data_IF_704824781049
#
_entry.id   IF_704824781049
#
_cell.length_a   1.000
_cell.length_b   1.000
_cell.length_c   1.000
_cell.angle_alpha   90.00
_cell.angle_beta   90.00
_cell.angle_gamma   90.00
#
_symmetry.space_group_name_H-M   'P 1'
#
loop_
_entity.id
_entity.type
_entity.pdbx_description
1 polymer ?
#
# COMPACT_ATOMS: atom_id res chain seq x y z
N UNK A 1 39.90 46.46 26.12
CA UNK A 1 39.24 46.64 24.70
C UNK A 1 38.81 45.25 24.17
N UNK A 2 37.42 44.76 24.67
CA UNK A 2 37.25 43.43 23.91
C UNK A 2 35.96 43.76 23.09
N UNK A 3 36.31 43.49 22.14
CA UNK A 3 35.03 43.54 20.72
C UNK A 3 34.63 42.33 20.68
N UNK A 4 33.13 42.86 21.15
CA UNK A 4 32.09 41.91 20.77
C UNK A 4 31.19 42.33 19.21
N UNK A 5 31.83 41.02 18.98
CA UNK A 5 31.56 40.95 17.56
C UNK A 5 30.21 40.51 17.40
N UNK A 6 29.13 41.57 16.79
CA UNK A 6 27.55 40.83 16.96
C UNK A 6 27.23 40.43 15.83
N UNK A 7 26.51 38.65 16.03
CA UNK A 7 26.06 38.30 14.56
C UNK A 7 25.58 39.20 14.12
N UNK A 8 25.40 39.42 12.98
CA UNK A 8 24.74 39.69 11.74
C UNK A 8 23.58 38.78 11.66
N UNK A 9 22.62 39.34 12.12
CA UNK A 9 21.15 38.46 11.40
C UNK A 9 21.40 38.56 10.18
N UNK A 10 20.92 36.95 9.31
CA UNK A 10 21.12 37.19 8.04
C UNK A 10 19.51 37.51 7.49
N UNK A 11 19.76 38.17 6.45
CA UNK A 11 18.28 38.65 6.02
C UNK A 11 17.02 37.46 5.83
N UNK A 12 17.74 35.99 5.51
CA UNK A 12 16.84 35.17 5.58
C UNK A 12 15.86 34.48 7.04
N UNK A 13 16.53 34.81 8.09
CA UNK A 13 15.96 34.22 9.69
C UNK A 13 14.89 35.40 9.88
N UNK A 14 14.42 36.56 8.85
CA UNK A 14 13.35 37.18 9.34
C UNK A 14 12.26 36.81 8.41
N UNK A 15 11.86 35.51 8.76
CA UNK A 15 10.35 34.96 7.93
C UNK A 15 9.10 35.97 8.35
N UNK A 16 8.86 37.26 7.51
CA UNK A 16 7.63 37.41 8.52
C UNK A 16 6.45 36.22 8.32
N UNK A 17 5.80 35.46 9.83
CA UNK A 17 4.92 34.80 9.48
C UNK A 17 3.58 36.07 9.60
N UNK A 18 2.76 35.97 8.01
CA UNK A 18 1.83 36.91 8.37
C UNK A 18 0.42 35.57 8.21
N UNK A 19 -0.17 35.76 9.67
CA UNK A 19 -1.48 34.86 9.74
C UNK A 19 -2.51 35.43 8.80
N UNK A 20 -2.68 34.73 7.51
CA UNK A 20 -4.23 35.51 6.97
C UNK A 20 -5.38 34.46 7.18
N UNK A 21 -6.27 35.00 7.85
CA UNK A 21 -7.03 34.05 8.12
C UNK A 21 -8.23 34.22 7.50
N UNK A 22 -8.87 33.22 6.62
CA UNK A 22 -10.23 33.14 5.90
C UNK A 22 -11.61 32.21 6.31
N UNK A 23 -12.09 32.22 5.51
CA UNK A 23 -13.56 31.28 6.24
C UNK A 23 -13.01 29.53 6.20
N UNK A 24 -11.91 29.43 5.84
CA UNK A 24 -12.05 28.05 5.32
C UNK A 24 -10.43 27.38 6.19
N UNK A 25 -10.35 28.47 7.83
CA UNK A 25 -9.28 28.12 8.53
C UNK A 25 -9.73 28.12 9.87
N UNK A 26 -9.17 26.78 10.11
CA UNK A 26 -9.66 26.34 11.93
C UNK A 26 -8.82 26.36 12.47
N UNK A 27 -9.36 26.41 14.20
CA UNK A 27 -8.19 26.69 15.36
C UNK A 27 -6.91 25.66 15.10
N UNK A 28 -6.91 24.38 13.97
CA UNK A 28 -6.18 23.44 13.99
C UNK A 28 -4.71 24.18 13.44
N UNK A 29 -5.55 24.92 12.06
CA UNK A 29 -4.46 26.01 11.62
C UNK A 29 -3.54 27.09 12.13
N UNK A 30 -4.15 27.76 13.12
CA UNK A 30 -3.43 28.64 14.25
C UNK A 30 -2.41 27.62 14.73
N UNK A 31 -2.76 26.57 15.56
CA UNK A 31 -2.03 25.83 16.51
C UNK A 31 -0.70 25.09 15.67
N UNK A 32 -1.15 24.95 14.18
CA UNK A 32 0.31 24.71 13.23
C UNK A 32 1.13 25.57 13.10
N UNK A 33 0.43 26.95 13.11
CA UNK A 33 1.00 28.12 12.83
C UNK A 33 1.93 28.43 14.28
N UNK A 34 1.30 28.71 15.48
CA UNK A 34 2.30 28.54 16.55
C UNK A 34 3.29 27.68 17.03
N UNK A 35 3.28 26.15 16.56
CA UNK A 35 4.55 25.20 16.62
C UNK A 35 5.39 25.62 15.57
N UNK A 36 5.15 25.95 14.31
CA UNK A 36 6.13 26.73 12.96
C UNK A 36 6.94 28.08 13.71
N UNK A 37 6.31 28.84 14.56
CA UNK A 37 6.63 30.11 14.69
C UNK A 37 8.49 30.38 15.66
N UNK A 38 8.59 29.13 16.24
CA UNK A 38 9.98 29.28 16.97
C UNK A 38 11.11 28.33 16.35
N UNK A 39 10.72 27.48 15.18
CA UNK A 39 11.44 26.84 14.17
C UNK A 39 11.87 27.88 13.42
N UNK A 40 10.67 28.70 12.66
CA UNK A 40 11.06 29.69 11.95
C UNK A 40 11.68 31.15 12.00
N UNK A 41 11.95 31.48 13.47
CA UNK A 41 12.77 32.13 14.25
C UNK A 41 13.99 31.68 14.67
N UNK A 42 14.52 30.84 14.41
CA UNK A 42 15.84 29.74 14.89
C UNK A 42 15.71 30.11 15.99
N UNK A 43 14.77 30.02 16.94
CA UNK A 43 15.17 29.52 18.51
C UNK A 43 15.11 28.38 18.56
N UNK A 44 14.14 27.37 18.03
CA UNK A 44 14.21 25.53 17.87
C UNK A 44 14.49 25.44 16.74
N UNK A 45 15.68 25.22 15.81
CA UNK A 45 16.37 25.28 14.63
C UNK A 45 16.32 23.89 14.04
N UNK A 46 15.93 22.98 14.95
CA UNK A 46 16.04 21.53 15.10
C UNK A 46 14.61 20.89 14.47
N UNK A 47 14.25 19.92 13.97
CA UNK A 47 12.67 19.36 14.11
C UNK A 47 13.34 18.13 14.14
N UNK A 48 12.48 16.73 14.59
CA UNK A 48 11.98 15.59 14.25
C UNK A 48 10.55 15.41 14.00
N UNK A 49 10.30 14.21 13.36
CA UNK A 49 8.70 13.94 13.20
C UNK A 49 9.11 12.35 13.04
N UNK A 50 7.51 11.91 13.63
CA UNK A 50 7.00 10.62 13.90
C UNK A 50 5.58 10.65 13.29
N UNK A 51 5.82 9.20 11.85
CA UNK A 51 4.12 9.31 12.03
C UNK A 51 3.64 7.99 12.61
N UNK A 52 2.93 7.91 13.27
CA UNK A 52 2.25 6.58 13.96
C UNK A 52 0.38 6.22 13.68
N UNK A 53 0.60 5.13 12.45
CA UNK A 53 -0.63 4.83 11.55
C UNK A 53 -1.42 4.16 13.12
N UNK A 54 -1.10 3.79 13.90
CA UNK A 54 -2.45 3.22 14.93
C UNK A 54 -1.69 3.64 16.40
N UNK A 55 -2.50 4.70 16.81
CA UNK A 55 -2.02 4.88 18.55
C UNK A 55 -3.14 3.94 19.38
N UNK A 56 -2.47 3.54 20.40
CA UNK A 56 -3.35 2.55 21.74
C UNK A 56 -3.88 3.89 22.12
N UNK A 57 -4.88 2.83 22.29
CA UNK A 57 -6.16 3.11 23.26
C UNK A 57 -5.35 3.81 24.96
N UNK A 58 -5.70 5.47 24.97
CA UNK A 58 -5.18 5.69 26.17
C UNK A 58 -3.52 6.46 26.04
N UNK A 59 -2.98 6.24 24.64
CA UNK A 59 -1.85 6.65 24.81
C UNK A 59 -1.89 8.45 24.26
N UNK A 60 -1.25 9.15 25.88
CA UNK A 60 -1.42 11.02 26.03
C UNK A 60 -0.30 11.54 24.64
N UNK A 61 0.48 11.03 23.87
CA UNK A 61 1.26 11.27 23.18
C UNK A 61 2.27 12.51 23.68
N UNK A 62 2.21 12.73 24.47
CA UNK A 62 3.00 13.85 25.73
C UNK A 62 3.90 13.55 26.87
N UNK A 63 5.27 14.35 26.06
CA UNK A 63 6.26 13.47 27.80
C UNK A 63 5.96 14.07 29.00
N UNK A 64 6.50 13.56 30.14
CA UNK A 64 5.76 13.75 31.55
C UNK A 64 5.94 15.22 31.56
N UNK A 65 6.82 16.29 31.07
CA UNK A 65 7.12 17.31 32.05
C UNK A 65 6.28 18.60 30.80
N UNK A 66 5.23 17.99 29.72
CA UNK A 66 5.15 18.94 29.09
C UNK A 66 4.01 19.53 29.41
N UNK A 67 3.66 21.06 29.22
CA UNK A 67 2.66 21.76 29.42
C UNK A 67 2.43 22.32 28.23
N UNK A 68 1.03 21.99 27.89
CA UNK A 68 -0.10 22.43 26.86
C UNK A 68 -0.55 23.38 27.02
N UNK A 69 -0.26 24.16 25.58
CA UNK A 69 -0.20 25.60 25.39
C UNK A 69 -1.75 25.75 24.56
N UNK A 70 -2.23 24.72 23.91
CA UNK A 70 -3.14 25.08 22.80
C UNK A 70 -3.88 23.27 22.46
N UNK A 71 -4.64 23.25 22.47
CA UNK A 71 -5.95 21.94 21.76
C UNK A 71 -7.24 22.60 21.11
N UNK A 72 -7.06 22.16 19.49
CA UNK A 72 -7.87 22.48 19.05
C UNK A 72 -8.59 21.05 18.34
N UNK A 73 -9.75 20.92 18.85
CA UNK A 73 -10.47 19.00 18.54
C UNK A 73 -12.01 19.27 17.73
N UNK A 74 -11.90 18.79 16.72
CA UNK A 74 -12.69 18.77 15.64
C UNK A 74 -13.39 17.46 15.43
N UNK A 75 -14.76 16.92 15.71
CA UNK A 75 -15.19 15.30 15.44
C UNK A 75 -14.20 14.36 16.17
N UNK A 76 -13.63 14.22 15.03
CA UNK A 76 -12.71 12.62 14.83
C UNK A 76 -11.23 12.75 14.76
N UNK A 77 -10.76 14.54 14.62
CA UNK A 77 -9.56 14.57 14.65
C UNK A 77 -8.88 15.92 15.74
N UNK A 78 -7.92 16.02 16.39
CA UNK A 78 -7.45 16.90 17.25
C UNK A 78 -6.00 17.54 17.26
N UNK A 79 -5.68 18.52 17.59
CA UNK A 79 -4.06 19.61 17.10
C UNK A 79 -4.05 19.85 18.33
N UNK A 80 -2.60 19.12 19.50
CA UNK A 80 -2.15 19.10 20.71
C UNK A 80 -1.10 20.39 20.64
N UNK A 81 -0.54 21.37 20.99
CA UNK A 81 0.28 22.00 20.83
C UNK A 81 1.12 22.21 22.59
N UNK A 82 1.93 21.64 23.02
CA UNK A 82 3.02 21.37 24.14
C UNK A 82 4.18 22.12 23.86
N UNK A 83 5.02 22.28 24.95
CA UNK A 83 5.44 22.56 25.31
C UNK A 83 6.96 22.26 26.54
N UNK A 84 8.01 22.32 26.51
CA UNK A 84 8.81 22.21 27.50
C UNK A 84 10.11 23.16 27.60
N UNK A 85 11.50 22.86 28.07
CA UNK A 85 12.45 23.66 28.56
C UNK A 85 13.35 23.23 26.91
N UNK A 86 13.20 24.35 26.41
CA UNK A 86 13.91 24.32 25.18
C UNK A 86 13.43 23.23 23.69
N UNK A 87 12.31 23.03 23.84
CA UNK A 87 11.46 22.59 22.64
C UNK A 87 10.37 22.89 22.89
N UNK A 88 9.66 22.38 21.78
CA UNK A 88 8.00 22.65 21.52
C UNK A 88 7.71 21.10 21.02
N UNK A 89 6.35 20.81 21.00
CA UNK A 89 5.72 19.52 20.32
C UNK A 89 4.08 19.97 19.54
N UNK A 90 4.14 19.10 18.69
CA UNK A 90 2.96 19.07 18.01
C UNK A 90 2.51 18.03 17.97
N UNK A 91 0.67 17.66 18.28
CA UNK A 91 0.59 16.43 18.04
C UNK A 91 -0.90 16.29 17.31
N UNK A 92 -0.99 15.90 16.11
CA UNK A 92 -1.88 16.25 15.29
C UNK A 92 -2.65 14.66 15.02
N UNK A 93 -3.74 14.32 15.61
CA UNK A 93 -4.69 12.65 15.61
C UNK A 93 -5.08 13.10 14.93
N UNK A 94 -5.73 11.54 14.15
CA UNK A 94 -6.68 11.49 13.36
C UNK A 94 -7.62 10.03 14.29
N UNK A 95 -8.55 9.53 13.64
CA UNK A 95 -9.64 8.57 14.36
C UNK A 95 -8.86 7.41 14.74
N UNK A 96 -7.56 6.80 13.96
CA UNK A 96 -6.52 6.01 14.28
C UNK A 96 -5.04 5.90 14.47
N UNK A 97 -4.53 7.39 14.46
CA UNK A 97 -2.91 7.30 14.37
C UNK A 97 -2.87 9.31 14.83
N UNK A 98 -1.59 9.40 14.50
CA UNK A 98 -1.09 10.82 14.86
C UNK A 98 0.17 10.84 14.27
N UNK A 99 0.16 12.40 13.92
CA UNK A 99 1.55 13.02 13.54
C UNK A 99 2.01 13.35 14.51
N UNK A 100 3.48 13.51 15.26
CA UNK A 100 4.25 13.70 16.66
C UNK A 100 5.52 14.46 16.00
N UNK A 101 5.45 15.67 15.84
CA UNK A 101 6.54 16.69 15.60
C UNK A 101 6.96 17.71 17.00
N UNK A 102 8.12 17.33 16.85
CA UNK A 102 9.36 17.88 17.84
C UNK A 102 9.68 19.25 16.97
N UNK A 103 10.36 20.40 17.75
CA UNK A 103 11.30 21.66 17.52
C UNK A 103 11.68 21.46 18.84
N UNK A 104 13.16 21.71 18.43
CA UNK A 104 14.29 22.07 19.73
C UNK A 104 15.33 22.65 19.61
N UNK A 105 16.13 23.63 20.46
CA UNK A 105 17.30 23.93 20.58
C UNK A 105 18.76 22.89 20.29
N UNK A 106 17.94 21.69 19.83
CA UNK A 106 19.06 20.47 19.96
C UNK A 106 18.53 19.56 19.34
N UNK A 107 19.66 19.18 18.30
CA UNK A 107 18.93 17.52 17.39
C UNK A 107 18.47 16.36 18.74
N UNK A 108 19.42 16.08 19.24
CA UNK A 108 19.42 15.35 20.51
C UNK A 108 18.17 15.44 21.49
N UNK A 109 18.04 16.92 21.61
CA UNK A 109 16.83 16.86 22.20
C UNK A 109 15.47 16.79 22.27
N UNK A 110 15.63 17.31 20.28
CA UNK A 110 14.22 16.96 19.58
C UNK A 110 13.88 15.66 19.28
N UNK A 111 15.39 14.32 19.50
CA UNK A 111 15.11 13.33 19.02
C UNK A 111 14.50 12.77 20.26
N UNK A 112 15.60 12.36 21.99
CA UNK A 112 14.79 12.58 22.87
C UNK A 112 13.17 12.84 23.51
N UNK A 113 12.83 14.03 23.07
CA UNK A 113 11.38 13.82 23.30
C UNK A 113 10.51 13.38 22.60
N UNK A 114 11.00 13.58 21.42
CA UNK A 114 10.07 12.74 20.53
C UNK A 114 9.86 11.28 20.57
N UNK A 115 10.97 10.23 21.41
CA UNK A 115 10.78 9.24 21.46
C UNK A 115 10.08 9.06 22.87
N UNK A 116 10.45 9.82 23.99
CA UNK A 116 9.59 10.01 25.29
C UNK A 116 8.21 10.14 25.10
N UNK A 117 8.02 10.79 23.63
CA UNK A 117 6.59 11.03 23.59
C UNK A 117 5.82 9.83 22.89
N UNK A 118 6.30 9.41 21.96
CA UNK A 118 6.01 7.79 21.92
C UNK A 118 6.32 6.61 21.94
N UNK A 119 6.98 6.57 22.64
CA UNK A 119 7.53 5.44 23.44
C UNK A 119 6.30 4.44 23.83
N UNK A 120 5.60 3.63 23.79
CA UNK A 120 5.01 2.58 23.77
C UNK A 120 3.53 2.62 23.04
N UNK A 121 3.51 4.05 22.69
CA UNK A 121 2.40 5.05 21.77
C UNK A 121 1.28 3.96 20.72
N UNK A 122 2.83 2.95 20.01
CA UNK A 122 1.98 2.41 18.82
C UNK A 122 1.29 1.28 19.19
N UNK A 123 -0.09 0.96 18.95
CA UNK A 123 -0.73 0.07 18.83
C UNK A 123 -0.43 -1.25 17.47
N UNK A 124 0.69 -1.87 18.06
CA UNK A 124 1.43 -2.74 17.07
C UNK A 124 -0.10 -4.06 17.41
N UNK A 125 -0.77 -4.05 16.03
CA UNK A 125 -1.91 -5.06 16.33
C UNK A 125 -1.03 -6.74 16.62
N UNK A 126 -1.84 -7.37 17.70
CA UNK A 126 -1.50 -8.60 17.38
C UNK A 126 -1.36 -9.20 16.16
N UNK A 127 -0.06 -10.19 15.69
CA UNK A 127 -0.19 -11.04 14.31
C UNK A 127 -1.67 -12.08 14.98
N UNK A 128 -2.44 -11.42 13.99
CA UNK A 128 -3.68 -12.28 13.67
C UNK A 128 -2.99 -13.16 12.67
N UNK A 129 -3.51 -14.89 12.79
CA UNK A 129 -2.83 -15.96 11.75
C UNK A 129 -3.36 -15.84 10.96
N UNK A 130 -4.94 -15.24 10.93
CA UNK A 130 -5.50 -15.01 9.23
C UNK A 130 -5.60 -13.75 8.73
N UNK A 131 -4.51 -13.53 9.21
CA UNK A 131 -4.23 -11.51 8.19
C UNK A 131 -2.87 -11.47 8.00
N UNK A 132 -2.78 -10.82 6.98
CA UNK A 132 -0.94 -10.11 5.73
C UNK A 132 -1.69 -8.85 5.83
N UNK A 133 -0.63 -8.23 6.33
CA UNK A 133 -0.43 -6.85 5.69
C UNK A 133 0.20 -6.70 4.64
N UNK A 134 -1.16 -5.86 3.79
CA UNK A 134 -0.35 -5.66 2.24
C UNK A 134 -0.47 -3.85 2.27
N UNK A 135 0.41 -3.29 1.17
CA UNK A 135 0.33 -2.47 1.28
C UNK A 135 -0.47 -1.93 -0.25
N UNK A 136 -1.01 -0.96 -0.19
CA UNK A 136 -1.73 -0.19 -1.47
C UNK A 136 -1.03 1.04 -1.83
N UNK A 137 -0.58 1.34 -3.44
CA UNK A 137 -0.37 2.47 -3.82
C UNK A 137 -1.22 3.16 -4.26
N UNK A 138 -1.62 4.73 -4.67
CA UNK A 138 -2.61 5.24 -4.93
C UNK A 138 -1.95 6.61 -5.43
N UNK A 139 -2.43 7.68 -6.43
CA UNK A 139 -2.24 8.64 -6.35
C UNK A 139 -3.22 9.98 -5.61
N UNK A 140 -2.60 10.45 -4.52
CA UNK A 140 -3.42 11.34 -4.28
C UNK A 140 -3.49 12.53 -4.76
N UNK A 141 -4.40 13.35 -5.02
CA UNK A 141 -4.22 14.73 -5.70
C UNK A 141 -3.49 15.78 -5.04
N UNK A 142 -3.48 15.73 -3.44
CA UNK A 142 -2.87 16.32 -2.30
C UNK A 142 -1.15 16.57 -2.79
N UNK A 143 -0.81 15.03 -2.62
CA UNK A 143 0.47 14.64 -1.59
C UNK A 143 1.32 13.57 -2.98
N UNK A 144 0.65 13.90 -4.07
CA UNK A 144 1.43 12.73 -5.60
C UNK A 144 1.08 11.31 -5.17
N UNK A 145 2.33 10.36 -5.36
CA UNK A 145 2.17 8.95 -5.03
C UNK A 145 2.33 9.05 -3.37
N UNK A 146 1.17 7.82 -3.08
CA UNK A 146 1.11 7.93 -2.20
C UNK A 146 0.80 6.23 -1.71
N UNK A 147 1.40 5.51 -0.88
CA UNK A 147 1.38 4.13 0.11
C UNK A 147 0.73 4.37 1.44
N UNK A 148 -0.30 3.80 1.41
CA UNK A 148 -0.92 3.17 3.08
C UNK A 148 -0.58 1.43 3.02
N UNK A 149 -1.06 1.23 4.09
CA UNK A 149 -1.40 -0.52 4.88
C UNK A 149 -2.24 -0.48 5.35
N UNK A 150 -2.74 -1.83 4.58
CA UNK A 150 -4.05 -2.72 5.37
C UNK A 150 -3.50 -3.83 6.11
N UNK A 151 -4.55 -4.72 7.10
CA UNK A 151 -4.58 -5.70 7.15
C UNK A 151 -5.61 -6.70 6.58
N UNK A 152 -4.94 -7.75 5.59
CA UNK A 152 -5.88 -8.15 4.90
C UNK A 152 -6.49 -9.60 4.83
N UNK A 153 -7.38 -9.89 5.32
CA UNK A 153 -7.70 -11.82 5.77
C UNK A 153 -7.13 -12.23 4.43
N UNK A 154 -6.59 -13.52 4.57
CA UNK A 154 -5.96 -14.56 3.70
C UNK A 154 -6.44 -15.68 4.47
N UNK A 155 -6.63 -16.58 4.03
CA UNK A 155 -6.67 -17.95 4.58
C UNK A 155 -5.21 -19.10 3.99
N UNK A 156 -4.93 -19.90 4.63
CA UNK A 156 -4.09 -20.98 4.36
C UNK A 156 -3.78 -21.40 3.22
N UNK A 157 -2.65 -21.77 2.65
CA UNK A 157 -3.03 -22.83 1.00
C UNK A 157 -4.07 -23.89 1.08
N UNK A 158 -3.58 -24.37 2.27
CA UNK A 158 -4.58 -25.74 2.51
C UNK A 158 -5.91 -25.41 2.39
N UNK A 159 -6.15 -24.81 3.02
CA UNK A 159 -7.60 -24.16 2.96
C UNK A 159 -8.30 -24.04 1.81
N UNK A 160 -7.83 -23.19 1.07
CA UNK A 160 -8.09 -22.74 -0.38
C UNK A 160 -7.51 -23.48 -1.50
N UNK A 161 -6.33 -24.40 -1.54
CA UNK A 161 -6.03 -25.50 -2.29
C UNK A 161 -7.59 -25.82 -3.08
N UNK A 162 -8.22 -26.50 -2.79
CA UNK A 162 -9.41 -27.14 -3.02
C UNK A 162 -10.27 -26.23 -4.59
N UNK A 163 -10.40 -25.07 -4.21
CA UNK A 163 -10.41 -24.23 -5.05
C UNK A 163 -10.39 -24.25 -6.37
N UNK A 164 -9.59 -24.79 -6.84
CA UNK A 164 -8.68 -24.42 -7.69
C UNK A 164 -8.30 -26.06 -8.67
N UNK A 165 -7.85 -26.18 -9.65
CA UNK A 165 -7.72 -27.42 -10.74
C UNK A 165 -6.22 -28.06 -10.40
N UNK A 166 -6.58 -29.49 -10.49
CA UNK A 166 -5.02 -30.11 -10.08
C UNK A 166 -4.27 -29.16 -10.54
N UNK A 167 -3.84 -29.01 -12.09
CA UNK A 167 -2.69 -27.75 -12.45
C UNK A 167 -2.40 -26.85 -11.85
N UNK A 168 -3.41 -26.27 -11.89
CA UNK A 168 -3.01 -24.74 -10.58
C UNK A 168 -3.09 -25.25 -9.44
N UNK A 169 -2.85 -26.01 -8.85
CA UNK A 169 -3.37 -26.60 -7.41
C UNK A 169 -1.44 -26.80 -7.65
N UNK A 170 -0.73 -28.00 -8.03
CA UNK A 170 0.21 -28.13 -8.31
C UNK A 170 1.15 -26.73 -8.62
N UNK A 171 0.91 -26.20 -9.57
CA UNK A 171 1.99 -24.74 -10.15
C UNK A 171 1.80 -23.59 -8.41
N UNK A 172 0.53 -23.75 -7.95
CA UNK A 172 0.27 -22.94 -6.93
C UNK A 172 1.49 -23.73 -5.77
N UNK A 173 1.43 -24.61 -5.46
CA UNK A 173 1.80 -25.57 -4.40
C UNK A 173 3.90 -24.90 -4.09
N UNK A 174 4.34 -25.09 -5.67
CA UNK A 174 5.45 -24.77 -5.61
C UNK A 174 6.12 -22.71 -5.40
N UNK A 175 4.96 -22.22 -6.04
CA UNK A 175 5.19 -20.90 -5.82
C UNK A 175 4.73 -20.62 -4.18
N UNK A 176 3.72 -21.43 -3.64
CA UNK A 176 3.94 -21.03 -2.12
C UNK A 176 5.36 -21.58 -1.44
N UNK A 177 5.85 -22.58 -1.96
CA UNK A 177 7.53 -22.77 -1.17
C UNK A 177 8.38 -21.90 -1.57
N UNK A 178 8.14 -21.19 -2.53
CA UNK A 178 9.47 -20.28 -3.40
C UNK A 178 10.04 -19.70 -2.04
N UNK A 179 11.67 -19.30 -2.57
CA UNK A 179 12.19 -18.84 -1.11
C UNK A 179 12.96 -17.39 -1.83
N UNK A 180 13.39 -16.34 -1.91
CA UNK A 180 14.26 -15.11 -2.33
C UNK A 180 15.60 -15.82 -3.23
N UNK A 181 15.97 -17.50 -2.57
CA UNK A 181 17.03 -18.18 -3.58
C UNK A 181 16.72 -18.92 -4.91
N UNK A 182 15.33 -18.78 -4.94
CA UNK A 182 14.75 -19.72 -5.84
C UNK A 182 14.23 -18.47 -7.00
N UNK A 183 14.22 -17.49 -7.12
CA UNK A 183 14.11 -16.52 -7.97
C UNK A 183 14.78 -16.41 -8.88
N UNK A 184 14.07 -16.70 -10.10
CA UNK A 184 14.65 -17.00 -11.11
C UNK A 184 13.90 -15.59 -12.17
N UNK A 185 12.89 -15.68 -12.23
CA UNK A 185 12.28 -14.62 -12.95
C UNK A 185 11.74 -13.22 -12.00
N UNK A 186 11.35 -12.41 -12.57
CA UNK A 186 10.61 -11.20 -12.23
C UNK A 186 9.25 -11.17 -12.21
N UNK A 187 8.79 -11.72 -12.75
CA UNK A 187 6.90 -11.83 -13.61
C UNK A 187 6.39 -12.80 -12.85
N UNK A 188 5.24 -12.58 -12.37
CA UNK A 188 4.11 -13.41 -11.81
C UNK A 188 2.90 -13.16 -12.90
N UNK A 189 2.63 -13.90 -13.82
CA UNK A 189 1.65 -13.96 -13.93
C UNK A 189 0.33 -14.82 -14.17
N UNK A 190 -1.12 -14.59 -13.41
CA UNK A 190 -2.03 -15.05 -13.37
C UNK A 190 -2.91 -14.84 -14.41
N UNK A 191 -4.07 -15.69 -15.02
CA UNK A 191 -5.06 -15.62 -16.33
C UNK A 191 -6.21 -16.36 -16.19
N UNK A 192 -7.27 -16.19 -16.66
CA UNK A 192 -8.18 -16.83 -17.05
C UNK A 192 -9.42 -16.25 -16.77
N UNK A 193 -10.25 -16.88 -16.48
CA UNK A 193 -11.99 -16.22 -16.44
C UNK A 193 -11.76 -15.75 -15.02
N UNK A 194 -12.76 -14.58 -14.94
CA UNK A 194 -13.52 -13.74 -13.89
C UNK A 194 -14.06 -14.77 -13.06
N UNK A 195 -13.71 -14.35 -11.49
CA UNK A 195 -14.22 -15.35 -10.72
C UNK A 195 -13.93 -16.74 -10.53
N UNK A 196 -12.68 -16.82 -11.04
CA UNK A 196 -12.03 -18.31 -10.88
C UNK A 196 -10.50 -18.32 -9.52
N UNK A 197 -10.82 -17.27 -8.50
CA UNK A 197 -10.12 -16.92 -7.76
C UNK A 197 -8.90 -16.34 -7.72
N UNK A 198 -8.48 -15.96 -8.73
CA UNK A 198 -7.21 -15.23 -8.53
C UNK A 198 -6.55 -14.51 -7.90
N UNK A 199 -7.37 -13.33 -7.13
CA UNK A 199 -7.21 -12.53 -6.13
C UNK A 199 -6.74 -13.31 -4.60
N UNK A 200 -7.78 -14.32 -4.78
CA UNK A 200 -7.75 -15.05 -3.70
C UNK A 200 -6.54 -16.08 -3.20
N UNK A 201 -5.86 -16.59 -4.25
CA UNK A 201 -4.83 -17.08 -4.64
C UNK A 201 -3.40 -16.12 -4.02
N UNK A 202 -3.53 -14.58 -4.81
CA UNK A 202 -2.69 -14.27 -4.47
C UNK A 202 -2.36 -13.43 -2.83
N UNK A 203 -3.70 -13.31 -2.24
CA UNK A 203 -3.77 -12.57 -1.00
C UNK A 203 -3.11 -14.29 -0.18
N UNK A 204 -3.10 -15.72 -0.52
CA UNK A 204 -2.87 -16.69 0.25
C UNK A 204 -1.18 -16.70 -0.06
N UNK A 205 -0.95 -15.80 -1.45
CA UNK A 205 0.02 -16.21 -1.59
C UNK A 205 1.07 -15.00 -0.64
N UNK A 206 0.69 -13.69 -0.74
CA UNK A 206 1.22 -12.90 0.68
C UNK A 206 1.44 -13.24 1.69
N UNK A 207 0.28 -13.93 2.09
CA UNK A 207 0.49 -14.55 3.57
C UNK A 207 1.54 -15.62 3.57
N UNK A 208 1.83 -16.45 2.65
CA UNK A 208 2.81 -17.04 2.65
C UNK A 208 4.36 -16.75 2.39
N UNK A 209 4.55 -15.30 1.95
CA UNK A 209 5.73 -15.23 1.46
C UNK A 209 5.97 -13.75 2.84
N UNK A 210 5.21 -13.56 3.69
CA UNK A 210 4.81 -12.39 4.33
C UNK A 210 6.07 -12.33 5.32
N UNK A 211 7.14 -13.33 5.57
CA UNK A 211 8.25 -13.21 6.39
C UNK A 211 9.86 -12.88 5.60
N UNK A 212 9.39 -13.05 4.16
CA UNK A 212 10.65 -12.38 3.08
C UNK A 212 10.65 -11.38 2.29
N UNK A 213 9.03 -11.48 1.89
CA UNK A 213 8.40 -10.68 0.87
C UNK A 213 7.16 -9.71 1.49
N UNK A 214 7.28 -8.41 1.03
CA UNK A 214 6.34 -7.53 1.10
C UNK A 214 5.31 -7.76 -0.04
N UNK A 215 4.44 -7.17 0.09
CA UNK A 215 2.98 -7.59 -1.23
C UNK A 215 2.46 -6.16 -1.08
N UNK A 216 2.38 -5.28 -2.05
CA UNK A 216 2.28 -3.82 -2.44
C UNK A 216 1.34 -4.10 -3.70
N UNK A 217 -0.20 -3.86 -3.68
CA UNK A 217 -1.43 -3.36 -4.61
C UNK A 217 -0.94 -2.08 -5.26
N UNK A 218 -1.13 -1.89 -6.86
CA UNK A 218 -1.22 -0.75 -7.06
C UNK A 218 -2.96 -0.84 -7.37
N UNK A 219 -3.47 0.61 -7.00
CA UNK A 219 -4.75 0.62 -7.29
C UNK A 219 -4.99 0.96 -8.52
N UNK A 220 -3.65 2.20 -9.17
CA UNK A 220 -4.28 2.64 -10.75
C UNK A 220 -3.28 2.34 -11.93
N UNK A 221 -3.23 0.72 -12.28
CA UNK A 221 -1.94 0.63 -12.92
C UNK A 221 -2.03 1.56 -14.04
N UNK A 222 -3.47 1.70 -14.78
CA UNK A 222 -3.78 2.72 -16.03
C UNK A 222 -2.50 3.97 -15.60
N UNK A 223 -2.58 4.50 -14.71
CA UNK A 223 -2.01 5.85 -14.57
C UNK A 223 -0.64 5.45 -14.05
N UNK A 224 -0.01 4.06 -13.57
CA UNK A 224 0.80 3.88 -13.46
C UNK A 224 2.00 3.59 -14.49
N UNK A 225 0.99 3.20 -15.86
CA UNK A 225 1.78 3.34 -17.22
C UNK A 225 1.95 4.31 -18.05
N UNK A 226 0.70 5.49 -17.38
CA UNK A 226 0.94 6.51 -18.18
C UNK A 226 1.77 7.63 -17.35
N UNK A 227 2.30 7.40 -16.42
CA UNK A 227 3.16 8.64 -15.60
C UNK A 227 4.48 8.04 -15.20
N UNK A 228 5.57 8.09 -15.91
CA UNK A 228 7.14 7.93 -15.85
C UNK A 228 7.67 8.34 -14.42
N UNK A 229 7.37 9.42 -13.49
CA UNK A 229 7.45 9.55 -12.16
C UNK A 229 6.89 8.81 -11.17
N UNK A 230 5.36 8.49 -11.50
CA UNK A 230 4.41 7.24 -10.71
C UNK A 230 5.49 6.07 -10.70
N UNK A 231 5.42 5.43 -11.88
CA UNK A 231 6.24 4.10 -12.19
C UNK A 231 7.61 3.99 -11.29
N UNK A 232 8.04 5.50 -11.40
CA UNK A 232 9.61 5.18 -10.51
C UNK A 232 9.54 5.12 -9.15
N UNK A 233 8.67 5.95 -9.06
CA UNK A 233 8.40 6.16 -7.05
C UNK A 233 7.90 4.70 -6.69
N UNK A 234 6.85 4.35 -7.30
CA UNK A 234 6.70 2.59 -7.33
C UNK A 234 7.87 1.40 -6.91
N UNK A 235 9.01 1.99 -7.83
CA UNK A 235 9.88 0.75 -8.48
C UNK A 235 10.67 1.04 -7.39
N UNK A 236 11.13 2.36 -7.37
CA UNK A 236 12.18 2.52 -6.10
C UNK A 236 11.82 2.49 -4.81
N UNK A 237 9.86 2.40 -4.50
CA UNK A 237 9.78 2.31 -3.27
C UNK A 237 9.60 3.62 -2.18
N UNK A 238 9.39 3.25 -0.96
CA UNK A 238 9.98 3.53 0.18
C UNK A 238 11.09 3.04 0.76
N UNK A 239 11.72 3.15 1.45
CA UNK A 239 13.15 2.50 2.35
C UNK A 239 12.19 2.05 3.67
N UNK A 240 12.81 0.34 3.59
CA UNK A 240 11.96 0.24 5.15
C UNK A 240 12.89 0.59 6.03
N UNK A 241 12.21 1.36 6.68
CA UNK A 241 12.67 1.47 7.96
C UNK A 241 13.42 0.73 9.25
N UNK A 242 12.90 -0.17 8.77
CA UNK A 242 13.90 -1.36 9.28
C UNK A 242 14.73 -1.57 8.61
N UNK A 243 15.47 -1.12 7.67
CA UNK A 243 16.94 -1.39 7.12
C UNK A 243 16.62 -2.93 6.19
N UNK A 244 15.46 -3.60 6.57
CA UNK A 244 15.93 -5.18 6.20
C UNK A 244 15.59 -5.06 4.19
N UNK A 245 16.76 -5.56 3.67
CA UNK A 245 16.49 -5.56 2.12
C UNK A 245 15.56 -6.63 2.01
N UNK A 246 14.51 -6.73 1.86
CA UNK A 246 13.00 -7.28 1.98
C UNK A 246 12.51 -7.48 0.24
N UNK A 247 12.30 -8.80 -0.43
CA UNK A 247 11.58 -8.70 -1.15
C UNK A 247 10.70 -7.98 -1.65
N UNK A 248 9.89 -7.25 -2.47
CA UNK A 248 8.83 -6.46 -2.89
C UNK A 248 8.14 -7.42 -3.72
N UNK A 249 7.17 -7.87 -3.87
CA UNK A 249 5.94 -8.05 -4.79
C UNK A 249 4.69 -6.94 -5.46
N UNK A 250 4.94 -6.30 -6.20
CA UNK A 250 4.32 -5.31 -6.70
C UNK A 250 2.78 -6.08 -7.76
N UNK A 251 2.01 -6.21 -7.00
CA UNK A 251 0.31 -6.44 -7.52
C UNK A 251 -0.39 -5.30 -8.53
N UNK A 252 -0.73 -5.80 -9.71
CA UNK A 252 -1.23 -5.07 -10.53
C UNK A 252 -2.54 -6.29 -11.13
N UNK A 253 -3.66 -5.85 -10.50
CA UNK A 253 -4.70 -6.63 -10.82
C UNK A 253 -5.72 -5.85 -11.86
N UNK A 254 -6.22 -7.01 -12.27
CA UNK A 254 -7.61 -6.36 -13.40
C UNK A 254 -7.13 -5.81 -14.79
N UNK A 255 -5.30 -6.22 -15.07
CA UNK A 255 -4.85 -5.43 -16.56
C UNK A 255 -5.49 -5.65 -17.83
N UNK A 256 -6.79 -5.93 -17.69
CA UNK A 256 -7.76 -6.30 -19.15
C UNK A 256 -7.19 -5.25 -20.27
N UNK A 257 -7.71 -3.89 -19.45
CA UNK A 257 -7.99 -2.86 -20.44
C UNK A 257 -6.73 -2.74 -20.93
N UNK A 258 -5.31 -2.91 -20.06
CA UNK A 258 -4.21 -2.82 -20.63
C UNK A 258 -3.46 -3.36 -21.79
N UNK A 259 -4.70 -4.57 -22.32
CA UNK A 259 -3.89 -5.68 -23.34
C UNK A 259 -4.90 -5.36 -24.35
N UNK A 260 -6.35 -4.89 -24.05
CA UNK A 260 -7.04 -4.52 -25.10
C UNK A 260 -6.62 -3.46 -26.15
N UNK A 261 -7.09 -3.42 -27.37
CA UNK A 261 -6.66 -2.38 -28.43
C UNK A 261 -5.96 -1.60 -28.70
N UNK A 262 -5.55 -0.27 -29.06
CA UNK A 262 -4.58 0.60 -29.40
C UNK A 262 -3.69 0.68 -28.12
N UNK A 263 -4.28 0.75 -26.81
CA UNK A 263 -3.35 0.71 -25.78
C UNK A 263 -2.56 -0.16 -25.41
N UNK A 264 -2.64 -1.28 -26.29
CA UNK A 264 -1.60 -2.29 -26.31
C UNK A 264 -0.34 -2.30 -26.73
N UNK A 265 0.06 -1.09 -27.57
CA UNK A 265 1.01 -0.30 -27.78
C UNK A 265 2.10 0.42 -26.34
N UNK A 266 1.16 0.97 -26.01
CA UNK A 266 1.49 2.04 -24.66
C UNK A 266 1.60 1.35 -23.90
N UNK A 267 0.78 0.02 -23.15
CA UNK A 267 0.67 -0.59 -22.00
C UNK A 267 1.81 -1.28 -21.96
N UNK A 268 1.92 -2.19 -23.17
CA UNK A 268 3.01 -3.25 -23.48
C UNK A 268 4.24 -2.68 -23.42
N UNK A 269 4.24 -1.33 -24.17
CA UNK A 269 5.85 -0.52 -23.34
C UNK A 269 6.03 -0.15 -22.08
N UNK A 270 4.89 -0.10 -21.08
CA UNK A 270 4.93 0.55 -20.12
C UNK A 270 5.47 -0.75 -19.05
N UNK A 271 4.84 -1.79 -19.64
CA UNK A 271 5.24 -2.93 -18.43
C UNK A 271 6.54 -3.78 -19.05
N UNK A 272 6.66 -3.54 -20.07
CA UNK A 272 8.10 -3.76 -20.45
C UNK A 272 9.30 -3.06 -19.66
N UNK A 273 8.99 -1.46 -19.59
CA UNK A 273 9.76 -0.43 -19.13
C UNK A 273 10.16 -1.10 -17.44
N UNK A 274 8.70 -1.10 -17.06
CA UNK A 274 8.94 -1.78 -15.57
C UNK A 274 9.35 -3.37 -15.30
N UNK A 275 9.19 -3.78 -16.11
CA UNK A 275 10.18 -5.13 -16.20
C UNK A 275 11.85 -5.15 -16.21
N UNK A 276 12.06 -4.04 -17.53
CA UNK A 276 13.11 -3.73 -17.16
C UNK A 276 13.55 -2.28 -16.26
N UNK A 277 13.07 -1.73 -15.85
CA UNK A 277 13.01 -1.49 -14.07
C UNK A 277 13.77 -2.75 -13.26
N UNK A 278 13.29 -3.42 -13.12
CA UNK A 278 13.55 -4.22 -12.14
C UNK A 278 14.32 -5.64 -12.64
N UNK A 279 14.78 -5.66 -13.65
CA UNK A 279 15.77 -6.62 -13.88
C UNK A 279 17.16 -5.64 -14.47
N UNK A 280 17.20 -4.63 -15.12
CA UNK A 280 17.81 -3.53 -15.57
C UNK A 280 19.19 -3.07 -14.51
N UNK A 281 19.96 -1.90 -14.50
CA UNK A 281 20.44 -1.34 -14.11
C UNK A 281 19.92 -0.81 -13.19
N UNK A 282 18.85 -0.53 -12.90
CA UNK A 282 18.06 0.56 -11.85
C UNK A 282 17.48 -0.91 -10.95
N UNK A 283 17.77 -2.27 -11.54
CA UNK A 283 17.14 -3.40 -10.65
C UNK A 283 18.27 -3.96 -10.00
N UNK A 284 19.24 -3.89 -10.53
CA UNK A 284 20.86 -4.66 -9.46
C UNK A 284 20.74 -3.80 -8.34
N UNK A 285 20.58 -4.92 -7.11
CA UNK A 285 20.63 -4.67 -5.74
C UNK A 285 18.72 -3.75 -5.41
N UNK A 286 17.96 -4.30 -5.87
CA UNK A 286 16.13 -4.26 -5.30
C UNK A 286 15.78 -5.67 -5.67
N UNK A 287 15.56 -5.91 -4.74
CA UNK A 287 14.00 -7.15 -4.72
C UNK A 287 12.97 -7.04 -5.15
N UNK A 288 12.82 -6.88 -6.15
CA UNK A 288 11.25 -6.56 -6.90
C UNK A 288 10.63 -7.43 -7.64
N UNK A 289 9.51 -7.70 -7.45
CA UNK A 289 8.59 -9.12 -8.40
C UNK A 289 7.39 -8.11 -9.05
N UNK A 290 6.77 -8.27 -10.09
CA UNK A 290 6.01 -7.72 -10.61
C UNK A 290 5.14 -8.96 -11.07
N UNK A 291 3.84 -9.12 -10.47
CA UNK A 291 2.50 -9.52 -10.08
C UNK A 291 2.00 -9.20 -11.42
N UNK A 292 0.77 -9.84 -11.98
CA UNK A 292 -0.33 -9.02 -13.20
C UNK A 292 -0.91 -10.36 -13.01
N UNK A 293 -2.32 -10.05 -12.99
CA UNK A 293 -4.05 -10.52 -13.25
C UNK A 293 -4.23 -10.08 -14.50
N UNK A 294 -4.93 -11.03 -15.04
CA UNK A 294 -5.86 -10.72 -16.15
C UNK A 294 -6.47 -11.92 -16.78
N UNK A 295 -7.66 -11.15 -17.01
CA UNK A 295 -8.74 -12.09 -17.51
C UNK A 295 -8.74 -12.24 -19.01
N UNK A 296 -7.62 -12.09 -19.89
CA UNK A 296 -7.76 -11.93 -21.22
C UNK A 296 -6.64 -13.04 -21.13
N UNK A 297 -7.09 -14.03 -22.67
CA UNK A 297 -5.37 -14.62 -22.82
C UNK A 297 -3.76 -14.45 -23.18
N UNK A 298 -2.70 -15.36 -22.99
CA UNK A 298 -1.42 -14.89 -22.75
C UNK A 298 -1.25 -14.49 -24.15
N UNK A 299 -1.91 -14.99 -25.27
CA UNK A 299 -1.56 -15.13 -26.69
C UNK A 299 -1.54 -13.68 -27.43
N UNK A 300 -2.72 -12.57 -26.32
CA UNK A 300 -2.79 -11.47 -26.59
C UNK A 300 -1.57 -10.46 -25.70
N UNK A 301 -1.28 -10.75 -25.02
CA UNK A 301 0.23 -10.17 -24.25
C UNK A 301 0.91 -9.76 -25.00
N UNK A 302 1.87 -8.46 -25.05
CA UNK A 302 3.05 -8.01 -25.55
C UNK A 302 3.73 -9.52 -25.70
N UNK A 303 4.64 -9.44 -26.70
CA UNK A 303 5.77 -10.38 -26.84
C UNK A 303 6.81 -10.92 -25.77
N UNK A 304 7.29 -9.07 -25.68
CA UNK A 304 8.29 -9.06 -24.73
C UNK A 304 8.04 -9.13 -22.89
N UNK A 305 6.79 -9.68 -22.24
CA UNK A 305 6.62 -9.74 -21.61
C UNK A 305 6.31 -11.77 -21.29
N UNK A 306 6.36 -12.27 -22.31
CA UNK A 306 6.35 -13.44 -21.79
C UNK A 306 7.80 -14.12 -22.43
N UNK A 307 8.67 -13.41 -22.84
CA UNK A 307 10.58 -14.13 -22.98
C UNK A 307 10.48 -14.75 -21.63
N UNK A 308 11.37 -16.17 -22.71
CA UNK A 308 11.60 -16.55 -21.34
C UNK A 308 12.88 -16.42 -20.30
N UNK A 309 12.96 -16.40 -19.20
CA UNK A 309 13.51 -15.87 -18.10
C UNK A 309 13.45 -14.82 -17.06
N UNK A 310 12.25 -14.08 -17.91
CA UNK A 310 11.44 -12.75 -17.14
C UNK A 310 10.43 -13.82 -16.32
N UNK A 311 9.69 -14.88 -16.65
CA UNK A 311 8.75 -14.99 -15.41
C UNK A 311 8.98 -15.97 -14.45
N UNK A 312 8.49 -15.77 -13.02
CA UNK A 312 8.47 -16.39 -12.44
C UNK A 312 8.32 -17.85 -12.22
N UNK A 313 6.60 -17.55 -12.56
CA UNK A 313 5.42 -18.46 -12.79
C UNK A 313 4.51 -17.48 -13.53
N UNK A 314 4.07 -18.60 -14.40
CA UNK A 314 2.65 -18.37 -15.26
C UNK A 314 1.85 -19.42 -15.06
N UNK A 315 0.65 -18.91 -14.40
CA UNK A 315 -0.70 -19.80 -13.99
C UNK A 315 -2.21 -19.59 -14.64
N UNK A 316 -2.38 -20.05 -15.57
CA UNK A 316 -3.51 -20.41 -15.50
C UNK A 316 -4.61 -20.80 -15.36
N UNK A 317 -5.59 -19.83 -14.30
CA UNK A 317 -6.61 -20.16 -13.29
C UNK A 317 -7.70 -20.63 -14.08
N UNK A 318 -8.15 -21.34 -14.72
CA UNK A 318 -9.59 -21.94 -15.15
C UNK A 318 -10.53 -22.18 -14.13
N UNK A 319 -11.91 -22.18 -15.03
CA UNK A 319 -12.85 -22.77 -13.95
C UNK A 319 -12.55 -24.22 -13.57
N UNK A 320 -13.06 -25.19 -12.18
CA UNK A 320 -13.15 -26.28 -12.02
C UNK A 320 -13.73 -27.28 -12.74
N UNK A 321 -13.13 -28.34 -13.46
CA UNK A 321 -13.81 -29.05 -14.18
C UNK A 321 -14.95 -29.84 -13.82
N UNK A 322 -16.16 -30.36 -14.30
CA UNK A 322 -17.40 -30.81 -13.92
C UNK A 322 -17.19 -31.80 -12.54
N UNK A 323 -15.94 -32.61 -12.67
CA UNK A 323 -15.39 -33.70 -11.68
C UNK A 323 -15.32 -32.85 -10.31
N UNK A 324 -14.26 -31.95 -10.29
CA UNK A 324 -13.74 -31.16 -9.47
C UNK A 324 -14.92 -30.08 -8.56
N UNK A 325 -15.54 -29.59 -9.58
CA UNK A 325 -16.78 -29.34 -9.33
C UNK A 325 -17.87 -29.57 -8.35
N UNK A 326 -18.09 -31.03 -8.79
CA UNK A 326 -19.25 -31.38 -8.21
C UNK A 326 -18.72 -32.20 -6.75
N UNK A 327 -17.38 -32.39 -6.87
CA UNK A 327 -16.70 -32.47 -5.44
C UNK A 327 -16.52 -31.82 -4.61
N UNK A 328 -16.14 -30.75 -5.13
CA UNK A 328 -15.87 -29.48 -4.25
C UNK A 328 -17.83 -28.81 -3.51
N UNK A 329 -18.87 -29.22 -4.19
CA UNK A 329 -20.14 -28.79 -4.19
C UNK A 329 -20.68 -29.61 -3.13
N UNK A 330 -20.27 -30.98 -3.45
CA UNK A 330 -20.85 -32.30 -2.92
C UNK A 330 -22.01 -32.69 -3.84
N UNK A 331 -22.56 -32.58 -4.02
CA UNK A 331 -23.99 -32.64 -5.42
C UNK A 331 -23.67 -32.11 -6.54
N UNK A 332 -24.51 -32.66 -7.32
CA UNK A 332 -23.98 -32.91 -9.04
C UNK A 332 -25.24 -31.20 -9.31
N UNK A 333 -26.06 -30.98 -8.89
CA UNK A 333 -27.22 -29.81 -9.13
C UNK A 333 -26.82 -28.45 -9.25
N UNK A 334 -27.05 -28.46 -10.70
CA UNK A 334 -26.55 -26.37 -10.73
C UNK A 334 -25.20 -26.65 -11.28
N UNK A 335 -24.47 -27.93 -11.67
CA UNK A 335 -23.09 -27.77 -11.88
C UNK A 335 -23.05 -28.05 -13.62
N UNK A 336 -22.54 -27.59 -14.51
CA UNK A 336 -22.68 -27.09 -15.54
C UNK A 336 -21.85 -28.41 -16.16
N UNK A 337 -21.79 -28.71 -18.05
CA UNK A 337 -21.22 -29.95 -18.32
C UNK A 337 -19.62 -29.44 -18.51
N UNK A 338 -19.39 -28.00 -18.77
CA UNK A 338 -17.97 -27.39 -18.70
C UNK A 338 -17.48 -27.22 -17.62
N UNK A 339 -18.38 -27.39 -16.25
CA UNK A 339 -17.66 -27.33 -14.96
C UNK A 339 -18.43 -25.90 -14.85
N UNK A 340 -17.59 -25.32 -13.81
CA UNK A 340 -17.73 -24.09 -12.94
C UNK A 340 -16.61 -23.55 -12.48
N UNK A 341 -16.76 -21.81 -12.15
CA UNK A 341 -15.92 -20.78 -12.05
C UNK A 341 -15.91 -21.24 -10.38
N UNK A 342 -14.94 -20.46 -9.19
CA UNK A 342 -15.47 -20.74 -7.90
C UNK A 342 -16.64 -19.58 -7.79
N UNK A 343 -16.77 -18.79 -8.26
CA UNK A 343 -17.76 -17.65 -7.94
C UNK A 343 -19.35 -17.90 -7.85
N UNK A 344 -19.48 -19.26 -9.03
CA UNK A 344 -20.28 -19.55 -9.86
C UNK A 344 -21.12 -21.05 -8.40
N UNK A 345 -19.58 -21.71 -7.89
CA UNK A 345 -19.54 -22.62 -6.76
C UNK A 345 -20.36 -21.95 -5.60
N UNK A 346 -19.75 -20.85 -5.49
CA UNK A 346 -20.12 -20.06 -3.86
C UNK A 346 -22.02 -19.58 -3.97
N UNK A 347 -21.86 -19.25 -5.36
CA UNK A 347 -23.66 -19.20 -5.57
C UNK A 347 -24.28 -20.08 -5.37
N UNK A 348 -23.63 -21.51 -6.00
CA UNK A 348 -24.95 -22.30 -5.76
C UNK A 348 -24.80 -22.92 -4.46
N UNK A 349 -23.83 -23.30 -3.79
CA UNK A 349 -23.83 -23.58 -2.45
C UNK A 349 -24.61 -22.64 -1.21
N UNK A 350 -24.70 -21.59 -1.54
CA UNK A 350 -25.42 -20.25 -1.33
C UNK A 350 -27.22 -20.15 -1.24
N UNK A 351 -27.75 -21.57 -2.21
CA UNK A 351 -29.02 -21.31 -2.84
C UNK A 351 -29.16 -20.18 -3.86
N UNK A 352 -28.09 -19.27 -4.10
CA UNK A 352 -28.45 -18.55 -5.33
C UNK A 352 -28.14 -18.68 -7.00
N UNK A 353 -29.40 -19.56 -7.86
CA UNK A 353 -28.88 -19.77 -9.24
C UNK A 353 -27.71 -18.94 -9.66
N UNK A 354 -26.56 -18.91 -10.65
CA UNK A 354 -25.83 -18.39 -11.67
C UNK A 354 -26.49 -17.12 -12.19
N UNK A 355 -27.30 -17.73 -13.03
CA UNK A 355 -28.26 -17.35 -13.94
C UNK A 355 -29.55 -16.19 -13.28
N UNK A 356 -29.35 -16.08 -12.06
CA UNK A 356 -30.45 -14.64 -11.28
C UNK A 356 -29.61 -13.63 -11.10
N UNK A 357 -28.33 -13.59 -11.24
CA UNK A 357 -27.32 -12.25 -11.25
C UNK A 357 -27.53 -11.64 -12.46
N UNK A 358 -28.15 -10.26 -12.44
CA UNK A 358 -28.88 -9.42 -13.36
C UNK A 358 -27.72 -9.14 -14.27
N UNK A 359 -27.86 -9.21 -15.30
CA UNK A 359 -26.64 -8.65 -16.29
C UNK A 359 -26.89 -7.18 -16.16
N UNK A 360 -25.31 -6.80 -15.63
CA UNK A 360 -24.86 -5.11 -15.87
C UNK A 360 -26.06 -4.39 -16.65
N UNK A 361 -26.91 -3.72 -16.49
CA UNK A 361 -27.62 -2.69 -17.76
C UNK A 361 -26.74 -1.73 -17.55
N UNK A 362 -26.30 -1.54 -19.21
CA UNK A 362 -25.41 -0.52 -19.78
C UNK A 362 -26.49 0.26 -19.79
N UNK A 363 -26.93 1.08 -18.69
CA UNK A 363 -26.81 2.75 -18.95
C UNK A 363 -25.57 3.51 -18.63
N UNK A 364 -25.84 4.19 -19.85
CA UNK A 364 -25.19 5.13 -19.85
C UNK A 364 -25.71 6.03 -19.23
N UNK A 365 -25.72 6.85 -17.70
CA UNK A 365 -25.62 7.49 -17.27
C UNK A 365 -25.75 7.03 -15.54
N UNK A 366 -24.51 6.99 -14.56
CA UNK A 366 -24.50 7.57 -13.20
C UNK A 366 -23.03 7.83 -12.38
N UNK A 367 -22.58 8.52 -12.91
CA UNK A 367 -21.60 9.21 -12.36
C UNK A 367 -22.07 9.20 -10.80
N UNK A 368 -21.00 9.13 -9.96
CA UNK A 368 -20.31 9.65 -8.46
C UNK A 368 -20.90 7.80 -7.68
N UNK A 369 -20.11 7.25 -7.45
CA UNK A 369 -20.09 7.04 -6.00
C UNK A 369 -18.27 7.23 -5.34
N UNK A 370 -17.90 7.81 -4.53
CA UNK A 370 -17.19 8.31 -4.08
C UNK A 370 -16.52 7.07 -3.27
#
# INVERSE_FOLDING_TARGET
MTDHGGMSAHPHDALPIRLNVDDNDSPSDVVDALFLGRFATGEQPYSHAVNIERVRSGATLLPAQARVLRLAKDDDRSATLAEGDGWTLLISRWSRGADVTVTATSADLAKRILQEATDGAADEPEPQPEHVTMGFWYVSPRRGPHRTTRQITAGTWEEIRPNYTAPVADAMDRLMKTTPEDISGRLLLLHGPPGTGKTSALRTLARSWRDWCQVDCVLDPERLFSDVGYLMDIAIGEEDASGRNRWRLLLLEDCDELIRGEAKHTAGQALSRLLNLTDGLLGQGRNVLVGVTTNEDLERLHPAVVRPGRCLARIEVGPLTRREAVNWLGHEEGVGREGATLAELYALRRGTSPASLPEPRGDADAGLYL
#
